data_IF_240391344817
#
_entry.id   IF_240391344817
#
_cell.length_a   1.000
_cell.length_b   1.000
_cell.length_c   1.000
_cell.angle_alpha   90.00
_cell.angle_beta   90.00
_cell.angle_gamma   90.00
#
_symmetry.space_group_name_H-M   'P 1'
#
loop_
_entity.id
_entity.type
_entity.pdbx_description
1 polymer ?
#
# COMPACT_ATOMS: atom_id res chain seq x y z
N UNK A 1 -35.02 -28.75 17.05
CA UNK A 1 -33.78 -28.36 17.25
C UNK A 1 -32.78 -28.78 17.70
N UNK A 2 -32.35 -30.54 17.48
CA UNK A 2 -31.00 -30.97 18.01
C UNK A 2 -30.52 -31.50 16.75
N UNK A 3 -31.27 -31.66 15.62
CA UNK A 3 -30.62 -31.53 14.14
C UNK A 3 -29.63 -30.80 13.51
N UNK A 4 -30.27 -29.24 13.41
CA UNK A 4 -29.90 -28.45 13.45
C UNK A 4 -28.39 -27.92 13.93
N UNK A 5 -28.27 -28.12 15.03
CA UNK A 5 -27.07 -27.57 15.79
C UNK A 5 -26.15 -28.80 15.99
N UNK A 6 -26.55 -30.25 15.12
CA UNK A 6 -25.25 -31.21 14.71
C UNK A 6 -24.83 -30.62 13.53
N UNK A 7 -25.99 -30.22 12.29
CA UNK A 7 -24.94 -29.87 11.28
C UNK A 7 -24.34 -28.30 11.32
N UNK A 8 -24.85 -27.63 12.16
CA UNK A 8 -23.59 -26.40 12.48
C UNK A 8 -22.76 -26.59 12.88
N UNK A 9 -22.39 -27.79 13.61
CA UNK A 9 -21.20 -28.49 14.41
C UNK A 9 -20.20 -29.14 13.33
N UNK A 10 -20.92 -29.94 12.65
CA UNK A 10 -20.32 -30.46 11.29
C UNK A 10 -19.41 -29.56 10.20
N UNK A 11 -20.31 -28.16 9.88
CA UNK A 11 -19.92 -28.09 9.24
C UNK A 11 -18.59 -26.21 9.88
N UNK A 12 -19.02 -26.16 11.16
CA UNK A 12 -17.82 -25.64 11.47
C UNK A 12 -16.30 -26.94 11.77
N UNK A 13 -16.55 -27.79 12.22
CA UNK A 13 -15.41 -28.64 12.36
C UNK A 13 -14.64 -28.83 10.71
N UNK A 14 -15.56 -28.75 9.76
CA UNK A 14 -15.02 -28.77 8.54
C UNK A 14 -14.16 -27.78 7.89
N UNK A 15 -14.59 -26.72 8.90
CA UNK A 15 -13.82 -25.52 8.16
C UNK A 15 -12.66 -25.51 9.62
N UNK A 16 -12.65 -25.90 10.19
CA UNK A 16 -11.06 -26.03 11.40
C UNK A 16 -10.53 -27.40 10.69
N UNK A 17 -10.90 -27.84 10.28
CA UNK A 17 -10.05 -28.81 9.22
C UNK A 17 -9.47 -28.36 8.18
N UNK A 18 -10.00 -27.62 7.54
CA UNK A 18 -9.98 -27.02 6.21
C UNK A 18 -8.59 -26.18 6.38
N UNK A 19 -8.86 -25.84 7.48
CA UNK A 19 -7.69 -24.30 7.98
C UNK A 19 -6.35 -25.38 8.43
N UNK A 20 -6.70 -25.93 8.96
CA UNK A 20 -5.45 -27.10 9.46
C UNK A 20 -4.64 -27.99 8.54
N UNK A 21 -5.54 -28.45 7.57
CA UNK A 21 -4.76 -28.69 6.64
C UNK A 21 -4.15 -28.01 5.55
N UNK A 22 -4.24 -26.94 5.10
CA UNK A 22 -3.63 -25.91 4.73
C UNK A 22 -2.21 -25.53 5.43
N UNK A 23 -2.73 -25.04 6.85
CA UNK A 23 -1.61 -24.40 7.76
C UNK A 23 -0.55 -26.28 7.82
N UNK A 24 -0.84 -27.30 8.10
CA UNK A 24 -0.13 -28.68 8.36
C UNK A 24 0.71 -29.13 7.12
N UNK A 25 0.27 -28.87 5.89
CA UNK A 25 0.53 -29.21 4.75
C UNK A 25 2.29 -28.15 4.23
N UNK A 26 1.87 -27.25 4.96
CA UNK A 26 3.06 -25.93 5.01
C UNK A 26 3.67 -25.84 5.92
N UNK A 27 4.19 -27.52 6.69
CA UNK A 27 4.94 -27.66 7.79
C UNK A 27 4.75 -26.66 9.18
N UNK A 28 4.21 -25.97 9.24
CA UNK A 28 3.55 -25.04 10.64
C UNK A 28 2.74 -25.86 11.37
N UNK A 29 2.65 -25.65 12.15
CA UNK A 29 2.00 -26.31 13.40
C UNK A 29 0.75 -25.33 14.15
N UNK A 30 -0.66 -26.35 13.83
CA UNK A 30 -1.76 -25.94 14.45
C UNK A 30 -1.96 -26.65 15.91
N UNK A 31 -2.30 -25.82 16.61
CA UNK A 31 -3.11 -26.15 17.67
C UNK A 31 -4.30 -25.63 18.10
N UNK A 32 -5.08 -26.42 17.92
CA UNK A 32 -6.33 -26.31 18.24
C UNK A 32 -7.04 -26.25 19.60
N UNK A 33 -7.56 -24.97 20.07
CA UNK A 33 -8.24 -24.56 21.36
C UNK A 33 -9.87 -25.94 21.39
N UNK A 34 -9.31 -26.41 22.33
CA UNK A 34 -10.77 -26.72 23.07
C UNK A 34 -11.67 -25.86 23.52
N UNK A 35 -13.07 -26.71 22.88
CA UNK A 35 -13.71 -25.58 23.05
C UNK A 35 -14.66 -24.90 24.73
N UNK A 36 -14.34 -25.88 25.88
CA UNK A 36 -13.82 -25.67 26.99
C UNK A 36 -12.81 -24.18 27.40
N UNK A 37 -12.29 -23.81 26.51
CA UNK A 37 -11.76 -23.14 26.56
C UNK A 37 -11.33 -21.68 25.80
N UNK A 38 -12.34 -21.86 24.96
CA UNK A 38 -12.59 -21.00 23.99
C UNK A 38 -13.08 -19.90 24.60
N UNK A 39 -12.56 -18.38 24.41
CA UNK A 39 -12.84 -16.80 25.13
C UNK A 39 -12.96 -16.20 23.70
N UNK A 40 -12.69 -17.13 22.78
CA UNK A 40 -12.90 -16.05 21.24
C UNK A 40 -11.38 -15.96 20.17
N UNK A 41 -10.84 -17.16 20.21
CA UNK A 41 -9.51 -18.42 18.99
C UNK A 41 -10.06 -19.47 19.17
N UNK A 42 -10.59 -20.16 18.29
CA UNK A 42 -10.56 -21.65 17.70
C UNK A 42 -9.35 -22.52 17.82
N UNK A 43 -7.84 -21.55 17.37
CA UNK A 43 -6.73 -22.35 17.26
C UNK A 43 -5.21 -21.09 17.12
N UNK A 44 -4.48 -21.80 17.38
CA UNK A 44 -2.88 -21.24 17.27
C UNK A 44 -2.15 -21.78 16.41
N UNK A 45 -1.77 -21.29 15.25
CA UNK A 45 -0.62 -21.19 14.42
C UNK A 45 0.58 -21.01 14.67
N UNK A 46 1.55 -21.62 15.30
CA UNK A 46 2.95 -21.39 15.31
C UNK A 46 3.63 -21.68 14.02
N UNK A 47 4.32 -21.16 13.45
CA UNK A 47 5.39 -20.79 12.28
C UNK A 47 6.55 -21.85 12.02
N UNK A 48 6.60 -22.22 11.19
CA UNK A 48 8.01 -22.67 10.72
C UNK A 48 8.36 -23.01 9.27
N UNK A 49 9.52 -22.11 9.35
CA UNK A 49 10.19 -21.62 7.86
C UNK A 49 11.31 -22.62 7.88
N UNK A 50 11.19 -23.08 6.58
CA UNK A 50 12.06 -24.51 6.58
C UNK A 50 11.92 -25.14 7.40
N UNK A 51 12.70 -25.91 8.48
CA UNK A 51 12.53 -27.22 9.44
C UNK A 51 12.69 -26.04 10.73
N UNK A 52 12.79 -24.94 10.90
CA UNK A 52 13.18 -23.70 11.97
C UNK A 52 11.79 -23.80 12.23
N UNK A 53 11.36 -24.22 13.82
CA UNK A 53 10.49 -23.59 14.01
C UNK A 53 10.72 -22.07 14.73
N UNK A 54 10.11 -21.15 13.95
CA UNK A 54 10.36 -19.52 14.50
C UNK A 54 10.02 -19.08 16.49
N UNK A 55 9.09 -20.16 16.66
CA UNK A 55 8.39 -19.30 17.63
C UNK A 55 7.90 -18.37 17.82
N UNK A 56 7.23 -17.92 16.14
CA UNK A 56 6.32 -17.25 16.05
C UNK A 56 4.57 -17.32 16.21
N UNK A 57 3.81 -16.86 16.70
CA UNK A 57 2.58 -17.68 17.13
C UNK A 57 1.39 -16.71 16.83
N UNK A 58 0.54 -17.05 16.14
CA UNK A 58 -0.43 -15.95 15.27
C UNK A 58 -1.66 -17.18 15.99
N UNK A 59 -2.52 -16.39 16.51
CA UNK A 59 -4.31 -16.92 17.37
C UNK A 59 -5.35 -16.35 15.87
N UNK A 60 -6.07 -17.44 16.24
CA UNK A 60 -6.75 -17.53 14.70
C UNK A 60 -8.15 -17.68 15.81
N UNK A 61 -9.25 -16.67 15.23
CA UNK A 61 -11.28 -17.21 15.19
C UNK A 61 -11.38 -18.10 13.62
N UNK A 62 -12.38 -19.22 13.72
CA UNK A 62 -12.49 -19.51 12.41
C UNK A 62 -13.65 -19.56 12.09
N UNK A 63 -14.52 -18.74 11.00
CA UNK A 63 -15.73 -19.12 10.56
C UNK A 63 -16.68 -20.13 9.92
N UNK A 64 -17.36 -20.60 9.52
CA UNK A 64 -17.67 -21.56 8.46
C UNK A 64 -19.00 -21.85 8.56
N UNK A 65 -19.26 -21.59 7.25
CA UNK A 65 -20.52 -21.85 6.49
C UNK A 65 -21.07 -20.18 5.23
N UNK A 66 -21.70 -20.93 4.94
CA UNK A 66 -22.34 -20.21 3.96
C UNK A 66 -23.27 -18.86 4.18
N UNK A 67 -23.63 -18.85 5.70
CA UNK A 67 -24.13 -18.10 6.32
C UNK A 67 -22.97 -16.26 6.58
N UNK A 68 -21.72 -16.69 6.85
CA UNK A 68 -20.81 -15.77 6.56
C UNK A 68 -20.17 -14.99 5.46
N UNK A 69 -20.86 -15.74 4.25
CA UNK A 69 -19.86 -15.13 2.58
C UNK A 69 -21.37 -14.75 1.77
N UNK A 70 -20.49 -13.52 1.45
CA UNK A 70 -21.58 -13.64 -0.13
C UNK A 70 -20.55 -13.75 -1.12
N UNK A 71 -20.96 -13.59 -2.80
CA UNK A 71 -20.12 -14.00 -3.46
C UNK A 71 -18.59 -12.82 -3.65
N UNK A 72 -19.05 -12.05 -2.76
CA UNK A 72 -17.60 -10.74 -2.95
C UNK A 72 -17.28 -10.54 -1.48
N UNK A 73 -17.65 -10.87 -0.68
CA UNK A 73 -16.92 -10.88 0.71
C UNK A 73 -17.70 -11.79 1.84
N UNK A 74 -16.74 -11.70 3.12
CA UNK A 74 -17.04 -12.83 4.10
C UNK A 74 -17.00 -11.63 5.23
N UNK A 75 -17.73 -12.48 6.18
CA UNK A 75 -18.14 -12.38 7.91
C UNK A 75 -18.04 -12.26 8.76
N UNK A 76 -17.30 -12.13 10.03
CA UNK A 76 -17.24 -12.56 11.46
C UNK A 76 -17.94 -11.84 12.22
N UNK A 77 -18.92 -12.06 12.52
CA UNK A 77 -20.03 -11.42 13.47
C UNK A 77 -19.26 -12.30 14.71
N UNK A 78 -19.50 -11.05 15.85
CA UNK A 78 -19.05 -11.26 17.23
C UNK A 78 -19.39 -10.21 18.40
N UNK A 79 -18.71 -10.04 19.03
CA UNK A 79 -19.94 -9.30 20.41
C UNK A 79 -18.58 -8.28 20.93
N UNK A 80 -19.47 -7.63 21.63
CA UNK A 80 -18.15 -6.68 21.76
C UNK A 80 -16.58 -7.31 23.04
N UNK A 81 -17.32 -7.56 23.31
CA UNK A 81 -16.46 -8.38 24.68
C UNK A 81 -15.65 -9.46 23.43
N UNK A 82 -15.67 -9.89 22.23
CA UNK A 82 -14.65 -10.35 21.73
C UNK A 82 -13.97 -9.03 21.07
N UNK A 83 -14.47 -8.26 20.45
CA UNK A 83 -13.52 -7.30 20.12
C UNK A 83 -12.54 -6.68 20.87
N UNK A 84 -13.01 -6.33 22.15
CA UNK A 84 -12.28 -6.19 23.09
C UNK A 84 -11.15 -6.50 23.73
N UNK A 85 -11.32 -8.78 23.63
CA UNK A 85 -10.43 -9.32 23.87
C UNK A 85 -9.45 -9.09 22.52
N UNK A 86 -9.92 -8.96 21.33
CA UNK A 86 -9.02 -9.73 20.29
C UNK A 86 -8.04 -8.54 20.25
N UNK A 87 -8.37 -7.20 20.57
CA UNK A 87 -7.48 -5.74 20.36
C UNK A 87 -6.63 -5.66 21.53
N UNK A 88 -6.86 -6.36 22.57
CA UNK A 88 -5.79 -6.21 23.65
C UNK A 88 -5.11 -7.82 23.70
N UNK A 89 -4.97 -8.73 23.05
CA UNK A 89 -4.59 -10.18 22.96
C UNK A 89 -3.44 -9.48 22.80
N UNK A 90 -2.25 -10.22 23.35
CA UNK A 90 -0.72 -10.08 23.07
C UNK A 90 -0.16 -10.51 21.66
N UNK A 91 -0.83 -11.76 21.26
CA UNK A 91 -0.38 -12.01 19.73
C UNK A 91 -1.05 -11.42 18.73
N UNK A 92 -0.95 -11.39 17.09
CA UNK A 92 -1.52 -11.24 16.06
C UNK A 92 -2.96 -12.25 16.25
N UNK A 93 -3.85 -11.92 15.76
CA UNK A 93 -5.27 -12.14 16.13
C UNK A 93 -5.39 -12.39 14.28
N UNK A 94 -6.05 -13.13 13.62
CA UNK A 94 -6.69 -13.26 12.41
C UNK A 94 -7.62 -13.85 12.41
N UNK A 95 -8.50 -13.67 11.64
CA UNK A 95 -9.96 -14.58 11.56
C UNK A 95 -10.12 -15.11 10.13
N UNK A 96 -10.45 -16.33 9.81
CA UNK A 96 -10.34 -16.91 8.72
C UNK A 96 -12.24 -17.42 8.55
N UNK A 97 -12.38 -17.47 7.13
CA UNK A 97 -14.10 -17.98 7.29
C UNK A 97 -13.83 -18.91 5.81
N UNK A 98 -14.29 -19.94 6.04
CA UNK A 98 -14.16 -20.74 5.33
C UNK A 98 -15.68 -20.69 4.60
N UNK A 99 -15.85 -20.57 3.52
CA UNK A 99 -16.81 -20.92 2.27
C UNK A 99 -16.87 -22.84 1.92
N UNK A 100 -18.22 -23.11 2.10
CA UNK A 100 -18.30 -24.93 2.06
C UNK A 100 -18.82 -24.76 0.26
N UNK A 101 -19.34 -23.43 0.01
CA UNK A 101 -19.55 -23.39 -1.25
C UNK A 101 -18.45 -23.40 -2.47
N UNK A 102 -17.44 -22.72 -2.26
CA UNK A 102 -16.48 -22.23 -3.15
C UNK A 102 -15.21 -23.49 -2.76
N UNK A 103 -15.46 -23.95 -1.85
CA UNK A 103 -14.62 -24.82 -0.97
C UNK A 103 -13.32 -24.47 -0.89
N UNK A 104 -13.52 -22.65 -0.67
CA UNK A 104 -12.20 -22.00 0.18
C UNK A 104 -12.34 -21.18 1.26
N UNK A 105 -11.13 -20.59 2.03
CA UNK A 105 -11.06 -19.99 3.00
C UNK A 105 -10.70 -18.25 2.54
N UNK A 106 -11.05 -17.52 3.14
CA UNK A 106 -10.20 -16.28 3.34
C UNK A 106 -10.24 -15.72 5.05
N UNK A 107 -9.13 -15.29 4.73
CA UNK A 107 -8.44 -14.54 6.22
C UNK A 107 -8.67 -12.97 5.98
N UNK A 108 -8.67 -12.36 7.16
CA UNK A 108 -8.14 -10.63 7.45
C UNK A 108 -7.26 -10.51 9.20
N UNK A 109 -6.29 -9.80 8.89
CA UNK A 109 -5.84 -9.04 10.21
C UNK A 109 -6.99 -8.47 11.17
N UNK A 110 -7.52 -9.34 11.81
CA UNK A 110 -8.11 -8.52 13.00
C UNK A 110 -8.28 -7.56 13.54
N UNK A 111 -6.96 -7.49 14.24
CA UNK A 111 -6.14 -6.39 14.98
C UNK A 111 -5.67 -5.27 14.24
N UNK A 112 -5.48 -5.38 12.92
CA UNK A 112 -5.65 -4.40 12.00
C UNK A 112 -6.45 -3.86 11.37
N UNK A 113 -7.43 -4.66 11.39
CA UNK A 113 -8.72 -3.89 11.07
C UNK A 113 -9.20 -3.45 12.40
N UNK A 114 -9.27 -3.67 13.40
CA UNK A 114 -10.03 -2.84 14.38
C UNK A 114 -9.15 -1.39 14.71
N UNK A 115 -8.21 -1.63 14.72
CA UNK A 115 -7.83 -0.64 15.08
C UNK A 115 -7.35 0.66 13.81
N UNK A 116 -7.68 0.31 12.77
CA UNK A 116 -7.99 1.24 11.75
C UNK A 116 -9.36 1.74 11.28
N UNK A 117 -10.33 1.06 12.31
CA UNK A 117 -11.88 1.32 12.44
C UNK A 117 -12.21 1.45 14.16
N UNK A 118 -11.55 2.51 15.02
CA UNK A 118 -11.74 2.70 16.03
C UNK A 118 -13.76 2.96 16.25
N UNK A 119 -14.11 3.36 15.64
CA UNK A 119 -15.47 3.18 15.67
C UNK A 119 -16.43 1.98 15.86
N UNK A 120 -16.28 1.11 15.25
CA UNK A 120 -17.11 -0.28 15.38
C UNK A 120 -16.65 -0.90 16.53
N UNK A 121 -15.37 -0.01 17.51
CA UNK A 121 -15.37 -1.29 18.94
C UNK A 121 -16.74 -0.84 19.83
N UNK A 122 -17.03 0.96 19.69
CA UNK A 122 -17.56 1.62 20.62
C UNK A 122 -18.72 1.35 20.34
N UNK A 123 -19.44 1.65 18.75
CA UNK A 123 -20.85 1.57 18.65
C UNK A 123 -21.18 0.12 17.41
N UNK A 124 -20.46 -0.95 17.62
CA UNK A 124 -20.68 -1.40 16.51
C UNK A 124 -20.80 -1.68 14.87
N UNK A 125 -21.30 -2.70 14.28
CA UNK A 125 -22.13 -3.65 14.52
C UNK A 125 -21.48 -5.02 14.69
N UNK A 126 -20.17 -5.00 15.31
CA UNK A 126 -19.68 -5.89 16.48
C UNK A 126 -19.87 -7.22 15.19
N UNK A 127 -19.44 -6.63 13.38
CA UNK A 127 -19.14 -7.89 13.07
C UNK A 127 -17.99 -7.14 11.75
N UNK A 128 -16.65 -8.19 11.99
CA UNK A 128 -15.92 -7.67 10.51
C UNK A 128 -16.64 -7.83 9.22
N UNK A 129 -16.44 -7.28 8.29
CA UNK A 129 -16.95 -7.86 7.02
C UNK A 129 -15.82 -7.49 6.04
N UNK A 130 -15.38 -8.30 5.29
CA UNK A 130 -13.84 -8.21 4.33
C UNK A 130 -14.11 -8.55 2.77
N UNK A 131 -13.34 -8.34 1.49
CA UNK A 131 -13.63 -8.84 0.82
C UNK A 131 -12.78 -10.00 0.52
N UNK A 132 -13.38 -11.18 -0.54
CA UNK A 132 -12.74 -12.28 -1.36
C UNK A 132 -12.19 -11.73 -2.55
N UNK A 133 -10.74 -11.44 -2.05
CA UNK A 133 -9.67 -10.84 -3.01
C UNK A 133 -8.35 -11.66 -2.93
N UNK A 134 -7.70 -11.76 -4.15
CA UNK A 134 -6.81 -12.90 -4.23
C UNK A 134 -5.51 -12.98 -2.71
N UNK A 135 -5.50 -11.77 -2.53
CA UNK A 135 -4.55 -11.50 -0.97
C UNK A 135 -5.16 -12.25 -0.07
N UNK A 136 -6.27 -11.98 -0.13
CA UNK A 136 -7.25 -12.39 1.20
C UNK A 136 -7.35 -14.16 1.32
N UNK A 137 -7.33 -14.50 0.22
CA UNK A 137 -7.53 -16.04 -0.16
C UNK A 137 -6.23 -17.11 0.83
N UNK A 138 -7.00 -17.64 1.46
CA UNK A 138 -6.37 -18.27 2.41
C UNK A 138 -6.23 -19.99 1.92
N UNK A 139 -5.15 -19.99 1.36
CA UNK A 139 -4.95 -20.84 0.52
C UNK A 139 -3.55 -21.62 0.77
N UNK A 140 -3.14 -22.85 0.39
CA UNK A 140 -1.87 -23.30 1.05
C UNK A 140 -0.53 -23.02 -0.17
N UNK A 141 -0.74 -22.00 -0.95
CA UNK A 141 -0.25 -21.15 -1.93
C UNK A 141 0.48 -19.83 -1.27
N UNK A 142 -1.26 -19.21 -1.18
CA UNK A 142 -0.97 -18.16 -0.31
C UNK A 142 -0.32 -17.99 1.29
N UNK A 143 -0.62 -18.96 2.34
CA UNK A 143 -0.08 -19.85 3.05
C UNK A 143 1.37 -19.21 3.29
N UNK A 144 2.19 -19.93 2.04
CA UNK A 144 3.70 -19.49 2.13
C UNK A 144 3.42 -18.69 1.83
N UNK A 145 3.24 -17.79 0.38
CA UNK A 145 3.47 -16.72 -0.19
C UNK A 145 3.26 -15.56 0.56
N UNK A 146 2.23 -15.29 1.50
CA UNK A 146 1.67 -14.16 1.41
C UNK A 146 1.59 -14.22 3.11
N UNK A 147 1.12 -15.24 3.80
CA UNK A 147 0.44 -15.10 5.32
C UNK A 147 1.97 -15.35 6.07
N UNK A 148 2.92 -16.40 5.98
CA UNK A 148 3.69 -16.74 6.93
C UNK A 148 4.72 -15.58 6.27
N UNK A 149 5.15 -14.85 5.23
CA UNK A 149 6.04 -13.60 5.11
C UNK A 149 5.82 -12.32 5.83
N UNK A 150 4.49 -12.35 5.65
CA UNK A 150 3.66 -10.91 6.73
C UNK A 150 4.22 -11.29 7.93
N UNK A 151 3.93 -12.48 8.65
CA UNK A 151 3.62 -12.35 10.14
C UNK A 151 5.35 -12.81 10.49
N UNK A 152 6.10 -13.60 9.54
CA UNK A 152 7.62 -13.52 9.85
C UNK A 152 8.34 -12.14 9.32
N UNK A 153 7.31 -11.27 8.86
CA UNK A 153 8.72 -9.68 8.96
C UNK A 153 9.56 -9.93 7.73
N UNK A 154 9.04 -10.63 6.73
CA UNK A 154 9.95 -11.07 5.57
C UNK A 154 8.82 -10.66 4.01
N UNK A 155 9.82 -10.67 2.94
CA UNK A 155 9.51 -10.00 1.57
C UNK A 155 7.88 -11.23 1.65
N UNK A 156 7.04 -10.67 0.77
CA UNK A 156 5.66 -11.48 0.25
C UNK A 156 6.52 -11.95 -1.00
N UNK A 157 6.16 -13.14 -1.29
CA UNK A 157 6.69 -13.79 -2.63
C UNK A 157 6.11 -14.33 -3.55
N UNK A 158 5.53 -13.09 -4.57
CA UNK A 158 5.54 -13.66 -5.55
C UNK A 158 5.73 -13.61 -6.88
N UNK A 159 5.17 -14.49 -7.79
CA UNK A 159 5.74 -14.49 -9.09
C UNK A 159 5.37 -12.99 -10.12
N UNK A 160 6.23 -13.05 -11.13
CA UNK A 160 6.09 -11.51 -11.75
C UNK A 160 4.46 -11.32 -11.91
N UNK A 161 4.00 -12.27 -12.74
CA UNK A 161 2.81 -12.36 -13.44
C UNK A 161 1.57 -12.00 -12.24
N UNK A 162 1.71 -12.70 -10.72
CA UNK A 162 0.93 -12.43 -9.75
C UNK A 162 1.54 -11.11 -9.52
N UNK A 163 2.52 -10.41 -9.20
CA UNK A 163 2.98 -9.09 -8.60
C UNK A 163 1.95 -8.28 -9.65
N UNK A 164 2.29 -8.14 -11.03
CA UNK A 164 1.44 -7.85 -12.37
C UNK A 164 -0.09 -7.70 -11.85
N UNK A 165 -0.57 -8.77 -11.79
CA UNK A 165 -2.14 -8.51 -11.55
C UNK A 165 -2.31 -8.15 -10.19
N UNK A 166 -1.72 -8.27 -9.17
CA UNK A 166 -1.86 -7.02 -8.01
C UNK A 166 -1.61 -5.86 -8.15
N UNK A 167 -0.45 -5.30 -9.14
CA UNK A 167 -1.13 -4.05 -8.86
C UNK A 167 -1.56 -3.16 -10.18
N UNK A 168 -2.06 -3.96 -10.92
CA UNK A 168 -3.35 -4.04 -11.67
C UNK A 168 -4.65 -4.17 -11.25
N UNK A 169 -4.49 -4.36 -9.85
CA UNK A 169 -5.90 -4.73 -8.97
C UNK A 169 -6.56 -3.52 -8.27
N UNK A 170 -8.24 -3.75 -8.52
CA UNK A 170 -8.45 -2.16 -8.15
C UNK A 170 -9.10 -2.20 -6.45
N UNK A 171 -8.39 -3.13 -5.85
CA UNK A 171 -7.87 -3.04 -4.29
C UNK A 171 -7.16 -2.66 -3.69
N UNK A 172 -6.91 -1.90 -2.68
CA UNK A 172 -5.47 -0.82 -2.20
C UNK A 172 -4.63 -1.97 -1.28
N UNK A 173 -4.83 -3.00 -1.04
CA UNK A 173 -4.32 -4.06 -0.48
C UNK A 173 -2.98 -4.71 -1.39
N UNK A 174 -3.95 -5.47 -2.16
CA UNK A 174 -3.45 -6.20 -3.90
C UNK A 174 -2.19 -4.99 -4.37
N UNK A 175 -2.71 -3.73 -4.72
CA UNK A 175 -2.02 -2.80 -5.37
C UNK A 175 -1.13 -2.20 -5.02
N UNK A 176 -1.24 -1.76 -3.26
CA UNK A 176 0.08 -1.68 -2.72
C UNK A 176 1.35 -2.74 -2.39
N UNK A 177 0.68 -4.05 -2.56
CA UNK A 177 1.33 -5.21 -2.26
C UNK A 177 2.14 -5.14 -3.90
N UNK A 178 1.50 -5.25 -4.59
CA UNK A 178 2.35 -5.57 -5.99
C UNK A 178 3.36 -4.34 -6.36
N UNK A 179 3.04 -3.16 -6.00
CA UNK A 179 4.24 -2.09 -6.37
C UNK A 179 5.00 -2.83 -5.14
N UNK A 180 5.04 -3.06 -4.33
CA UNK A 180 6.40 -3.16 -2.90
C UNK A 180 7.00 -4.43 -3.61
N UNK A 181 6.43 -5.83 -4.20
CA UNK A 181 6.66 -6.53 -5.25
C UNK A 181 7.81 -6.84 -5.94
N UNK A 182 7.11 -6.13 -6.82
CA UNK A 182 7.74 -5.58 -8.19
C UNK A 182 8.74 -4.90 -7.94
N UNK A 183 8.68 -3.78 -6.91
CA UNK A 183 10.37 -2.67 -6.46
C UNK A 183 11.27 -3.56 -5.99
N UNK A 184 10.84 -4.84 -4.97
CA UNK A 184 11.73 -5.33 -3.86
C UNK A 184 12.26 -6.62 -4.68
N UNK A 185 11.51 -7.05 -5.45
CA UNK A 185 11.45 -8.87 -6.51
C UNK A 185 12.77 -8.44 -7.61
N UNK A 186 11.45 -7.36 -8.37
CA UNK A 186 11.51 -7.68 -9.79
C UNK A 186 12.12 -6.14 -10.52
N UNK A 187 12.96 -5.34 -9.48
CA UNK A 187 13.44 -3.61 -10.00
C UNK A 187 14.63 -4.02 -10.99
N UNK A 188 14.78 -5.48 -11.54
CA UNK A 188 15.68 -5.92 -12.89
C UNK A 188 15.16 -6.27 -13.85
N UNK A 189 13.85 -6.04 -13.85
CA UNK A 189 13.22 -6.61 -15.19
C UNK A 189 12.23 -4.97 -15.38
N UNK A 190 12.42 -4.79 -16.81
CA UNK A 190 12.45 -3.84 -17.57
C UNK A 190 10.27 -3.76 -17.48
N UNK A 191 9.87 -4.82 -17.71
CA UNK A 191 8.51 -4.91 -18.09
C UNK A 191 8.01 -4.30 -16.26
N UNK A 192 8.73 -4.64 -15.30
CA UNK A 192 7.96 -4.11 -13.71
C UNK A 192 7.87 -2.89 -13.86
N UNK A 193 8.92 -1.84 -14.11
CA UNK A 193 8.89 -0.56 -14.09
C UNK A 193 7.82 -0.15 -15.49
N UNK A 194 7.55 -0.73 -16.51
CA UNK A 194 6.73 -0.21 -17.50
C UNK A 194 5.07 -0.19 -17.06
N UNK A 195 5.14 -1.47 -16.10
CA UNK A 195 3.69 -1.79 -15.09
C UNK A 195 3.39 -0.49 -14.24
N UNK A 196 4.51 -0.14 -13.68
CA UNK A 196 4.78 1.00 -12.40
C UNK A 196 4.48 2.20 -13.20
N UNK A 197 5.32 2.46 -14.46
CA UNK A 197 4.83 3.86 -15.31
C UNK A 197 3.37 3.74 -15.76
N UNK A 198 2.76 2.70 -16.16
CA UNK A 198 1.31 3.04 -16.80
C UNK A 198 0.34 2.66 -15.67
N UNK A 199 0.86 1.83 -14.72
CA UNK A 199 -0.63 2.35 -13.40
C UNK A 199 -0.32 3.55 -12.58
N UNK A 200 0.87 4.18 -12.87
CA UNK A 200 0.78 6.22 -12.05
C UNK A 200 0.38 6.43 -13.09
N UNK A 201 0.20 6.55 -14.91
CA UNK A 201 -0.22 7.46 -15.62
C UNK A 201 -1.97 6.63 -15.89
N UNK A 202 -2.52 5.82 -15.50
CA UNK A 202 -3.77 5.50 -16.61
C UNK A 202 -4.65 5.87 -15.32
N UNK A 203 -4.51 5.00 -13.67
CA UNK A 203 -5.06 4.86 -12.68
C UNK A 203 -5.91 5.80 -11.86
N UNK A 204 -7.18 5.95 -11.53
CA UNK A 204 -7.76 6.69 -10.60
C UNK A 204 -6.55 7.47 -9.81
N UNK A 205 -6.38 8.49 -9.43
CA UNK A 205 -5.76 9.39 -8.30
C UNK A 205 -6.05 8.90 -7.04
N UNK A 206 -7.45 8.80 -6.58
CA UNK A 206 -8.05 7.87 -5.68
C UNK A 206 -7.66 6.84 -5.07
N UNK A 207 -7.46 5.49 -6.01
CA UNK A 207 -7.13 4.27 -6.23
C UNK A 207 -5.83 4.30 -6.33
N UNK A 208 -4.77 5.40 -6.60
CA UNK A 208 -3.13 4.72 -6.85
C UNK A 208 -2.59 5.03 -5.02
N UNK A 209 -1.84 4.24 -5.24
CA UNK A 209 -0.75 4.13 -3.67
C UNK A 209 0.19 5.07 -3.83
N UNK A 210 0.06 6.22 -3.16
CA UNK A 210 1.82 6.79 -3.14
C UNK A 210 2.55 6.18 -2.98
N UNK A 211 2.96 5.41 -2.83
CA UNK A 211 4.16 4.64 -2.97
C UNK A 211 5.04 4.36 -3.98
N UNK A 212 4.21 4.54 -4.97
CA UNK A 212 4.25 4.06 -6.34
C UNK A 212 5.50 5.36 -6.91
N UNK A 213 5.39 6.70 -6.16
CA UNK A 213 5.90 7.57 -6.55
C UNK A 213 7.32 7.77 -5.50
N UNK A 214 7.76 6.56 -4.71
CA UNK A 214 8.95 6.20 -3.94
C UNK A 214 9.42 5.09 -4.78
N UNK A 215 8.82 4.76 -5.52
CA UNK A 215 9.28 3.45 -6.36
C UNK A 215 9.92 4.02 -7.37
N UNK A 216 9.53 5.02 -8.17
CA UNK A 216 9.89 5.57 -9.17
C UNK A 216 11.55 6.64 -9.28
N UNK A 217 11.16 6.85 -8.24
CA UNK A 217 12.46 7.69 -7.53
C UNK A 217 13.48 7.24 -7.25
N UNK A 218 13.46 6.03 -7.37
CA UNK A 218 14.48 5.13 -7.38
C UNK A 218 15.76 5.44 -9.02
N UNK A 219 14.91 5.69 -9.77
CA UNK A 219 15.44 5.50 -10.94
C UNK A 219 16.07 7.17 -11.29
N UNK A 220 15.79 7.91 -11.70
CA UNK A 220 16.51 9.27 -11.18
C UNK A 220 17.93 9.53 -10.09
N UNK A 221 17.86 8.66 -9.03
CA UNK A 221 18.60 8.94 -8.07
C UNK A 221 18.13 9.67 -7.11
N UNK A 222 18.13 9.34 -5.90
CA UNK A 222 17.27 10.11 -4.58
C UNK A 222 18.43 9.79 -3.47
N UNK A 223 18.64 10.96 -2.60
CA UNK A 223 19.70 10.75 -1.67
C UNK A 223 19.37 10.03 -0.15
N UNK A 224 17.80 9.84 -0.20
CA UNK A 224 17.77 9.06 1.21
C UNK A 224 17.02 7.72 0.79
N UNK A 225 16.99 7.09 -0.15
CA UNK A 225 16.50 5.80 -0.77
C UNK A 225 17.76 5.19 -1.34
N UNK A 226 17.83 3.89 -0.89
CA UNK A 226 18.84 2.97 -0.82
C UNK A 226 18.67 1.45 -1.53
N UNK A 227 18.91 1.27 -2.33
CA UNK A 227 19.29 -0.42 -2.70
C UNK A 227 19.29 -1.40 -1.89
N UNK A 228 18.84 -2.40 -1.39
CA UNK A 228 19.77 -3.49 -0.72
C UNK A 228 20.89 -4.19 -1.41
N UNK A 229 21.89 -4.99 -0.94
CA UNK A 229 22.51 -5.63 -1.11
C UNK A 229 22.56 -6.79 -2.30
N UNK A 230 21.09 -7.42 -1.84
CA UNK A 230 20.06 -8.40 -3.15
C UNK A 230 19.41 -7.78 -4.04
N UNK A 231 19.52 -6.53 -4.16
CA UNK A 231 18.80 -5.94 -5.26
C UNK A 231 19.83 -5.00 -6.06
N UNK A 232 19.64 -6.25 -7.32
CA UNK A 232 20.51 -5.70 -8.86
C UNK A 232 19.33 -4.48 -9.56
N UNK A 233 19.91 -3.75 -9.69
CA UNK A 233 19.21 -2.18 -10.65
C UNK A 233 20.43 -2.38 -11.61
N UNK A 234 20.29 -3.28 -12.53
CA UNK A 234 21.43 -2.48 -14.06
C UNK A 234 21.41 -0.93 -14.14
N UNK A 235 22.82 -1.07 -14.78
CA UNK A 235 22.71 0.83 -14.58
C UNK A 235 22.57 0.89 -16.37
N UNK A 236 22.15 0.23 -17.15
CA UNK A 236 21.60 -0.06 -18.76
C UNK A 236 20.23 0.43 -18.43
N UNK A 237 19.26 -0.99 -17.83
CA UNK A 237 18.01 -0.45 -17.30
C UNK A 237 17.70 1.21 -16.74
N UNK A 238 18.61 1.62 -16.07
CA UNK A 238 18.67 2.81 -15.29
C UNK A 238 18.11 3.74 -16.06
N UNK A 239 19.43 3.92 -17.18
CA UNK A 239 19.40 4.83 -18.09
C UNK A 239 18.45 4.96 -19.28
N UNK A 240 17.99 3.53 -19.53
CA UNK A 240 16.76 3.26 -20.11
C UNK A 240 15.24 3.95 -19.77
N UNK A 241 15.21 3.55 -18.56
CA UNK A 241 14.01 4.46 -17.62
C UNK A 241 14.02 6.24 -17.28
N UNK A 242 15.19 6.37 -16.96
CA UNK A 242 15.72 7.70 -17.02
C UNK A 242 15.30 8.59 -18.68
N UNK A 243 15.10 7.63 -19.89
CA UNK A 243 14.48 8.65 -20.90
C UNK A 243 13.45 8.59 -21.44
N UNK A 244 12.55 7.63 -20.15
CA UNK A 244 10.77 7.44 -20.15
C UNK A 244 10.67 8.38 -19.54
N UNK A 245 11.32 8.59 -17.97
CA UNK A 245 10.84 9.89 -17.23
C UNK A 245 11.21 11.75 -17.75
N UNK A 246 12.19 11.34 -18.51
CA UNK A 246 12.79 12.55 -19.19
C UNK A 246 11.03 12.92 -19.77
N UNK A 247 10.76 12.01 -20.56
CA UNK A 247 9.65 12.34 -21.65
C UNK A 247 8.29 12.41 -20.93
N UNK A 248 8.37 12.71 -19.77
CA UNK A 248 6.71 12.85 -18.60
C UNK A 248 6.32 14.32 -19.28
N UNK A 249 5.34 14.43 -19.65
CA UNK A 249 4.43 15.46 -20.27
C UNK A 249 3.65 16.79 -19.03
N UNK A 250 3.57 17.54 -18.85
CA UNK A 250 2.83 18.35 -17.95
C UNK A 250 1.65 17.79 -17.18
N UNK A 251 0.66 17.49 -17.94
CA UNK A 251 -0.13 16.28 -17.31
C UNK A 251 0.68 15.05 -15.90
N UNK A 252 1.68 14.36 -16.62
CA UNK A 252 2.23 13.82 -15.33
C UNK A 252 2.85 14.21 -14.26
N UNK A 253 3.21 15.34 -14.20
CA UNK A 253 3.65 16.38 -13.46
C UNK A 253 3.02 16.87 -12.46
N UNK A 254 1.35 17.27 -13.47
CA UNK A 254 0.39 17.92 -12.63
C UNK A 254 -0.34 16.26 -11.66
N UNK A 255 -0.36 15.78 -11.79
CA UNK A 255 -0.30 14.52 -11.18
C UNK A 255 0.52 13.42 -10.33
N UNK A 256 1.84 14.15 -10.50
CA UNK A 256 2.50 14.19 -9.03
C UNK A 256 2.29 14.69 -8.43
N UNK A 257 1.93 16.26 -8.35
CA UNK A 257 1.77 17.09 -7.43
C UNK A 257 0.38 17.02 -6.84
N UNK A 258 -0.70 16.48 -7.24
CA UNK A 258 -1.89 16.09 -6.90
C UNK A 258 -1.49 14.86 -5.99
N UNK A 259 -0.79 13.70 -5.58
CA UNK A 259 -0.33 13.14 -4.96
C UNK A 259 0.03 13.49 -3.59
N UNK A 260 0.72 14.61 -3.30
CA UNK A 260 1.36 15.18 -2.29
C UNK A 260 0.34 16.05 -1.20
N UNK A 261 1.18 15.65 0.04
CA UNK A 261 0.35 16.84 1.00
C UNK A 261 1.15 17.76 0.98
N UNK A 262 0.15 18.95 0.91
CA UNK A 262 -0.11 20.13 0.48
C UNK A 262 1.46 21.29 2.00
N UNK A 263 0.81 20.42 2.95
CA UNK A 263 1.23 20.99 4.32
C UNK A 263 3.14 20.50 4.58
N UNK A 264 3.51 19.04 4.22
CA UNK A 264 4.99 18.53 3.77
C UNK A 264 5.60 19.20 2.49
N UNK A 265 5.05 19.66 1.29
CA UNK A 265 5.46 20.16 -0.03
C UNK A 265 6.41 19.21 -0.63
N UNK A 266 7.60 19.54 0.05
CA UNK A 266 8.74 19.08 -0.66
C UNK A 266 10.07 18.84 0.66
N UNK A 267 9.26 19.07 1.56
CA UNK A 267 10.33 18.40 2.47
C UNK A 267 11.15 17.30 2.77
N UNK A 268 12.08 17.03 3.03
CA UNK A 268 12.98 16.33 2.98
C UNK A 268 13.00 14.63 3.93
N UNK A 269 12.24 13.85 3.53
CA UNK A 269 11.23 12.42 4.20
C UNK A 269 9.92 12.34 3.38
N UNK A 270 9.57 13.66 3.30
CA UNK A 270 8.39 13.56 2.70
C UNK A 270 8.15 12.90 1.12
N UNK A 271 6.97 12.49 0.95
CA UNK A 271 6.56 12.25 -0.61
C UNK A 271 6.88 13.35 -1.86
N UNK A 272 7.11 14.44 -1.40
CA UNK A 272 7.47 15.40 -2.06
C UNK A 272 8.92 15.49 -2.91
N UNK A 273 10.08 14.98 -1.77
CA UNK A 273 11.22 14.86 -2.05
C UNK A 273 10.79 13.85 -2.81
N UNK A 274 10.45 12.80 -2.84
CA UNK A 274 10.49 11.75 -4.30
C UNK A 274 9.89 12.05 -5.52
N UNK A 275 9.19 13.26 -5.52
CA UNK A 275 8.22 13.57 -6.70
C UNK A 275 9.62 14.77 -6.82
N UNK A 276 9.91 15.75 -6.67
CA UNK A 276 11.46 16.52 -6.99
C UNK A 276 11.96 15.67 -7.83
N UNK A 277 12.71 14.33 -6.77
CA UNK A 277 13.83 13.75 -7.70
C UNK A 277 13.28 12.77 -8.99
N UNK A 278 11.94 12.47 -9.11
CA UNK A 278 11.29 12.54 -10.35
C UNK A 278 11.50 13.42 -11.44
N UNK A 279 10.80 14.68 -11.20
CA UNK A 279 10.47 15.61 -12.30
C UNK A 279 12.10 16.52 -12.45
N UNK A 280 12.55 16.38 -11.59
CA UNK A 280 14.11 17.15 -11.85
C UNK A 280 15.13 16.42 -13.31
N UNK A 281 14.46 15.78 -13.52
CA UNK A 281 15.12 14.94 -14.62
C UNK A 281 14.09 14.91 -15.93
N UNK A 282 12.69 15.93 -15.60
CA UNK A 282 11.82 15.96 -16.74
C UNK A 282 12.09 16.93 -17.71
N UNK A 283 12.58 16.42 -18.86
CA UNK A 283 13.04 17.73 -19.83
C UNK A 283 12.35 18.78 -20.06
N UNK A 284 12.46 19.96 -20.16
CA UNK A 284 12.01 21.48 -20.23
C UNK A 284 11.21 21.59 -18.85
N UNK A 285 11.14 20.51 -17.75
CA UNK A 285 11.03 21.11 -16.35
C UNK A 285 10.12 22.47 -15.74
N UNK A 286 10.79 23.39 -16.02
CA UNK A 286 10.70 24.83 -15.86
C UNK A 286 9.48 25.11 -16.72
N UNK A 287 9.23 25.49 -18.13
CA UNK A 287 8.20 25.78 -18.80
C UNK A 287 7.50 24.25 -19.00
N UNK A 288 7.51 23.55 -18.37
CA UNK A 288 6.22 22.66 -18.37
C UNK A 288 5.58 23.83 -16.77
N UNK A 289 6.25 23.40 -15.79
CA UNK A 289 5.68 24.09 -14.06
C UNK A 289 5.07 25.22 -14.83
N UNK A 290 5.59 26.09 -15.72
CA UNK A 290 5.20 27.78 -16.15
C UNK A 290 3.44 27.43 -16.79
N UNK A 291 3.43 26.10 -17.33
CA UNK A 291 2.51 26.22 -18.00
C UNK A 291 1.41 25.92 -16.75
N UNK A 292 1.77 24.50 -16.12
CA UNK A 292 0.97 24.73 -14.48
C UNK A 292 0.62 25.57 -13.81
N UNK A 293 0.97 26.71 -13.48
CA UNK A 293 1.45 27.78 -12.64
C UNK A 293 0.11 28.92 -13.59
N UNK A 294 0.29 28.61 -14.49
CA UNK A 294 -0.90 29.74 -15.41
C UNK A 294 -2.17 29.37 -15.67
N UNK A 295 -2.39 27.54 -15.59
CA UNK A 295 -3.34 27.35 -15.66
C UNK A 295 -4.08 27.29 -14.22
N UNK A 296 -5.56 27.83 -14.82
CA UNK A 296 -6.09 28.37 -13.69
C UNK A 296 -7.93 27.52 -13.53
N UNK A 297 -7.50 26.55 -14.21
CA UNK A 297 -8.22 25.16 -13.90
C UNK A 297 -8.03 24.26 -13.30
N UNK A 298 -6.76 24.71 -12.59
CA UNK A 298 -5.92 23.84 -11.52
C UNK A 298 -6.29 24.52 -9.83
N UNK A 299 -6.37 23.50 -9.09
CA UNK A 299 -6.41 23.68 -8.00
C UNK A 299 -5.27 24.91 -7.34
N UNK A 300 -5.39 25.52 -6.89
CA UNK A 300 -4.55 26.68 -6.23
C UNK A 300 -2.97 25.78 -5.43
N UNK A 301 -3.43 25.18 -4.85
CA UNK A 301 -2.35 24.32 -4.10
C UNK A 301 -1.71 23.57 -5.24
N UNK A 302 -1.74 22.84 -5.93
CA UNK A 302 -0.94 22.23 -6.74
C UNK A 302 -0.37 23.35 -8.01
N UNK A 303 -0.82 24.38 -8.06
CA UNK A 303 -0.44 25.85 -8.63
C UNK A 303 0.99 26.34 -7.76
N UNK A 304 0.95 26.53 -6.49
CA UNK A 304 1.31 26.82 -5.63
C UNK A 304 2.76 25.76 -5.26
N UNK A 305 2.72 24.75 -5.79
CA UNK A 305 3.58 23.31 -5.78
C UNK A 305 4.51 23.25 -6.58
N UNK A 306 3.87 24.34 -7.97
CA UNK A 306 4.83 24.14 -9.21
C UNK A 306 5.24 25.37 -8.94
N UNK A 307 5.09 26.61 -8.46
CA UNK A 307 5.54 27.77 -8.04
C UNK A 307 7.03 27.24 -7.07
N UNK A 308 6.84 26.39 -6.31
CA UNK A 308 8.26 25.98 -4.96
C UNK A 308 9.13 25.54 -6.25
N UNK A 309 8.52 24.42 -6.98
CA UNK A 309 9.68 23.86 -7.58
C UNK A 309 10.21 24.72 -9.02
N UNK A 310 9.58 25.73 -9.55
CA UNK A 310 9.79 26.41 -10.63
C UNK A 310 11.22 27.52 -9.92
N UNK A 311 10.83 27.80 -8.21
CA UNK A 311 11.96 29.30 -8.07
C UNK A 311 12.92 28.13 -7.42
N UNK A 312 12.54 26.76 -6.87
CA UNK A 312 13.84 25.84 -6.86
C UNK A 312 15.24 25.53 -7.91
N UNK A 313 14.50 25.38 -9.11
CA UNK A 313 15.04 25.12 -10.20
C UNK A 313 15.44 26.01 -10.96
N UNK A 314 15.00 27.20 -11.26
CA UNK A 314 15.50 28.37 -11.96
C UNK A 314 16.11 29.16 -11.20
N UNK A 315 16.03 29.30 -9.77
CA UNK A 315 17.14 29.66 -8.71
C UNK A 315 16.35 31.72 -8.66
N UNK A 316 17.95 32.36 -8.87
CA UNK A 316 17.71 33.96 -9.42
C UNK A 316 17.14 34.14 -10.77
N UNK A 317 17.04 33.15 -11.44
CA UNK A 317 16.77 33.70 -13.10
C UNK A 317 14.96 33.57 -12.79
N UNK A 318 14.49 33.17 -11.62
CA UNK A 318 13.36 32.93 -11.76
C UNK A 318 12.43 34.57 -11.02
N UNK A 319 13.54 34.83 -10.11
CA UNK A 319 13.23 36.29 -9.92
C UNK A 319 11.76 37.92 -10.37
N UNK A 320 12.06 37.89 -11.58
CA UNK A 320 11.25 38.39 -12.22
C UNK A 320 9.94 37.89 -12.44
N UNK A 321 10.16 36.82 -13.13
CA UNK A 321 8.81 35.97 -13.21
C UNK A 321 8.23 35.68 -11.96
N UNK A 322 8.97 35.14 -11.01
CA UNK A 322 7.80 34.91 -9.90
C UNK A 322 7.36 36.56 -9.33
N UNK A 323 7.81 37.63 -9.35
CA UNK A 323 7.20 38.84 -9.37
C UNK A 323 5.91 38.49 -10.31
N UNK A 324 6.31 38.88 -11.51
CA UNK A 324 4.84 38.55 -12.50
C UNK A 324 3.91 37.61 -12.53
N UNK A 325 3.91 36.38 -11.59
CA UNK A 325 3.29 35.83 -11.14
C UNK A 325 2.22 36.51 -10.23
N UNK A 326 3.03 36.77 -9.12
CA UNK A 326 2.73 37.72 -8.13
C UNK A 326 1.23 38.46 -8.24
N UNK A 327 2.15 39.32 -9.56
CA UNK A 327 0.98 40.57 -9.70
C UNK A 327 -0.27 39.42 -10.71
N UNK A 328 -0.23 39.07 -11.35
CA UNK A 328 -0.66 38.45 -12.43
C UNK A 328 -1.76 37.19 -11.84
N UNK A 329 -1.14 36.35 -10.59
CA UNK A 329 -2.00 35.43 -9.83
C UNK A 329 -1.74 35.54 -8.23
N UNK A 330 -2.55 37.06 -7.76
CA UNK A 330 -2.23 37.34 -6.52
C UNK A 330 -2.57 35.95 -5.10
N UNK A 331 -3.29 35.29 -5.83
CA UNK A 331 -3.74 34.10 -4.78
C UNK A 331 -2.81 33.29 -4.78
N UNK A 332 -1.96 33.05 -5.68
CA UNK A 332 -0.40 32.15 -5.51
C UNK A 332 0.62 32.51 -4.46
N UNK A 333 0.32 32.94 -3.36
CA UNK A 333 1.26 33.67 -2.36
C UNK A 333 2.95 33.26 -2.29
N UNK A 334 3.25 31.88 -2.29
CA UNK A 334 4.79 31.50 -2.58
C UNK A 334 5.45 32.41 -3.56
N UNK A 335 4.51 33.14 -4.70
CA UNK A 335 5.38 33.95 -5.67
C UNK A 335 5.97 34.74 -5.17
N UNK A 336 5.20 35.78 -4.56
CA UNK A 336 5.68 37.18 -3.66
C UNK A 336 7.23 36.62 -3.00
N UNK A 337 6.69 35.25 -2.04
CA UNK A 337 7.31 34.86 -0.45
C UNK A 337 8.94 34.35 -1.29
N UNK A 338 8.88 34.07 -2.31
CA UNK A 338 9.96 33.54 -2.93
C UNK A 338 10.54 34.16 -3.65
N UNK A 339 10.34 34.97 -4.75
CA UNK A 339 10.57 36.14 -5.15
C UNK A 339 11.51 37.47 -4.10
N UNK A 340 11.12 37.57 -2.68
CA UNK A 340 11.51 38.31 -1.79
C UNK A 340 12.83 37.26 -1.11
N UNK A 341 12.50 36.00 -1.37
CA UNK A 341 13.48 35.49 -0.58
C UNK A 341 14.86 34.88 -1.46
N UNK A 342 14.51 34.89 -2.69
CA UNK A 342 15.63 34.86 -4.01
C UNK A 342 16.65 36.20 -3.88
N UNK A 343 16.00 37.55 -4.22
CA UNK A 343 16.49 38.49 -3.50
C UNK A 343 16.82 38.91 -2.33
N UNK A 344 16.95 38.39 -1.24
CA UNK A 344 17.17 38.74 0.39
C UNK A 344 19.00 38.05 0.43
N UNK A 345 18.18 35.99 0.33
CA UNK A 345 19.21 35.24 0.49
C UNK A 345 19.91 34.75 -1.08
N UNK A 346 19.80 35.18 -1.95
CA UNK A 346 20.00 34.55 -3.24
C UNK A 346 19.94 33.21 -3.97
N UNK A 347 19.16 32.23 -3.25
CA UNK A 347 18.61 30.91 -3.40
C UNK A 347 17.93 30.66 -2.52
N UNK A 348 16.77 29.40 -2.96
CA UNK A 348 16.00 28.95 -2.29
C UNK A 348 16.29 27.06 -2.06
N UNK A 349 15.90 26.62 -1.44
CA UNK A 349 16.44 24.67 -0.94
C UNK A 349 15.34 24.25 -0.33
N UNK A 350 14.86 23.24 -0.97
CA UNK A 350 14.08 22.44 -0.04
C UNK A 350 14.63 21.74 1.55
N UNK A 351 14.36 21.63 2.64
CA UNK A 351 15.28 21.36 3.77
C UNK A 351 14.63 19.61 3.74
#
# INVERSE_FOLDING_TARGET
>A
MGTTKLTSSAIAKKGVNFVRDIVESSNSIFHEVHQENDYGNDAFIELVDGTDVKGITVAVQIKSGKSFCSNVSCSIPASKQHFDYWLSHSLNVVGVVYDPEEQKSYWIDIKNYLRNNPDVIDHGPYTITFKKTAFAEFSSENFEKIFKPIHLRKQIVLDLNEAIKFVLSNDPTEHSVGINVLLRSYCHELIAWQQIIAVFKERQLTMLDPAILYSMAHIPGHPDIYWTSTQKFPQELREQLKLLISSFDVEDIVRILCMLDVEDGFERGSLGQSAEAIISIVDKKAIKLVEIIKNCDLQKEIRDLAVMLYAYYEQELAIQPLKDFAVKYPELLWASELAEQLEVEGYVYFY
#
